data_IF_957343519667
#
_entry.id   IF_957343519667
#
_cell.length_a   1.000
_cell.length_b   1.000
_cell.length_c   1.000
_cell.angle_alpha   90.00
_cell.angle_beta   90.00
_cell.angle_gamma   90.00
#
_symmetry.space_group_name_H-M   'P 1'
#
loop_
_entity.id
_entity.type
_entity.pdbx_description
1 polymer ?
#
# COMPACT_ATOMS: atom_id res chain seq x y z
N UNK A 1 -5.00 -16.83 12.37
CA UNK A 1 -5.32 -17.80 13.52
C UNK A 1 -4.40 -18.83 13.31
N UNK A 2 -3.22 -19.04 14.01
CA UNK A 2 -2.28 -20.26 14.05
C UNK A 2 -2.68 -21.40 14.70
N UNK A 3 -2.55 -22.52 14.86
CA UNK A 3 -2.64 -23.41 15.54
C UNK A 3 -2.25 -23.28 16.82
N UNK A 4 -1.56 -22.70 17.59
CA UNK A 4 -1.14 -22.63 18.84
C UNK A 4 -1.84 -21.23 19.25
N UNK A 5 -3.00 -20.64 18.99
CA UNK A 5 -3.87 -19.44 19.06
C UNK A 5 -3.10 -18.51 19.18
N UNK A 6 -2.20 -18.16 18.24
CA UNK A 6 -1.47 -17.39 18.16
C UNK A 6 -2.49 -16.39 16.90
N UNK A 7 -2.40 -14.61 16.89
CA UNK A 7 -3.39 -14.31 16.11
C UNK A 7 -2.84 -13.11 15.88
N UNK A 8 -2.00 -12.86 14.13
CA UNK A 8 -1.72 -12.50 13.17
C UNK A 8 -1.65 -11.56 12.75
N UNK A 9 -1.58 -10.37 12.79
CA UNK A 9 -1.92 -9.22 11.77
C UNK A 9 -0.84 -9.05 10.72
N UNK A 10 -1.61 -8.62 9.75
CA UNK A 10 -0.75 -7.73 8.80
C UNK A 10 -1.62 -6.10 8.16
N UNK A 11 -0.86 -4.86 7.92
CA UNK A 11 -1.28 -3.90 7.34
C UNK A 11 -0.39 -3.03 6.94
N UNK A 12 -1.07 -2.31 5.68
CA UNK A 12 -0.55 -1.27 5.33
C UNK A 12 -0.83 0.00 6.08
N UNK A 13 0.24 0.95 6.34
CA UNK A 13 1.03 1.76 7.34
C UNK A 13 1.15 3.14 6.25
N UNK A 14 0.24 4.26 6.29
CA UNK A 14 0.42 5.49 5.79
C UNK A 14 1.76 6.12 6.93
N UNK A 15 3.13 5.85 6.06
CA UNK A 15 3.98 6.63 7.52
C UNK A 15 4.62 7.60 6.90
N UNK A 16 4.16 8.04 5.91
CA UNK A 16 4.75 9.86 5.52
C UNK A 16 3.18 10.17 4.37
N UNK A 17 2.08 10.91 5.53
CA UNK A 17 1.12 11.34 5.07
C UNK A 17 1.26 12.67 4.07
N UNK A 18 0.09 12.93 3.50
CA UNK A 18 0.54 14.26 2.52
C UNK A 18 0.20 15.70 3.27
N UNK A 19 0.65 16.61 3.11
CA UNK A 19 1.14 18.11 4.02
C UNK A 19 -0.20 18.45 4.58
N UNK A 20 -0.20 19.56 4.41
CA UNK A 20 -1.67 20.19 4.52
C UNK A 20 -2.35 20.49 3.36
N UNK A 21 -2.51 19.61 2.24
CA UNK A 21 -3.16 19.43 1.30
C UNK A 21 -3.59 17.84 0.99
N UNK A 22 -4.57 17.18 1.10
CA UNK A 22 -4.75 15.89 1.42
C UNK A 22 -5.27 14.96 -0.43
N UNK A 23 -4.70 16.39 -1.35
CA UNK A 23 -4.87 15.91 -3.10
C UNK A 23 -3.79 15.70 -3.23
N UNK A 24 -2.42 16.24 -2.60
CA UNK A 24 -0.99 16.31 -2.76
C UNK A 24 -0.18 15.02 -3.27
N UNK A 25 0.21 15.39 -4.95
CA UNK A 25 0.58 14.17 -5.17
C UNK A 25 2.11 13.99 -4.85
N UNK A 26 3.04 12.60 -5.23
CA UNK A 26 4.06 12.16 -5.06
C UNK A 26 5.10 12.31 -3.23
N UNK A 27 3.73 12.50 -2.75
CA UNK A 27 4.56 12.57 -1.43
C UNK A 27 4.57 11.31 -0.38
N UNK A 28 3.30 10.35 -0.87
CA UNK A 28 2.64 9.47 0.58
C UNK A 28 3.40 8.33 -0.11
N UNK A 29 3.88 7.72 1.41
CA UNK A 29 4.65 6.92 1.46
C UNK A 29 4.04 5.66 2.59
N UNK A 30 3.63 3.93 1.69
CA UNK A 30 3.13 3.17 2.16
C UNK A 30 4.55 1.93 3.03
N UNK A 31 4.24 1.55 4.20
CA UNK A 31 5.07 0.25 4.75
C UNK A 31 3.66 -0.69 4.93
N UNK A 32 4.28 -2.02 4.90
CA UNK A 32 3.94 -3.17 5.57
C UNK A 32 4.47 -3.79 6.68
N UNK A 33 3.33 -3.89 7.85
CA UNK A 33 3.64 -3.92 8.96
C UNK A 33 2.79 -5.11 9.45
N UNK A 34 3.76 -6.40 10.58
CA UNK A 34 3.12 -7.03 11.43
C UNK A 34 3.19 -7.05 12.55
N UNK A 35 1.85 -7.29 13.10
CA UNK A 35 2.09 -7.39 14.93
C UNK A 35 1.62 -8.92 15.23
N UNK A 36 1.73 -9.53 15.90
CA UNK A 36 1.03 -10.61 17.08
C UNK A 36 0.45 -10.69 18.10
N UNK A 37 -0.62 -11.36 18.45
CA UNK A 37 -0.87 -11.59 19.95
C UNK A 37 -1.51 -12.93 20.43
N UNK A 38 -0.77 -13.07 21.81
CA UNK A 38 -0.52 -14.17 21.99
C UNK A 38 -2.31 -15.23 22.20
N UNK A 39 -2.04 -16.53 22.40
CA UNK A 39 -3.44 -17.14 22.61
C UNK A 39 -4.40 -16.27 23.89
N UNK A 40 -5.53 -16.23 23.06
CA UNK A 40 -6.43 -15.35 23.53
C UNK A 40 -6.53 -13.87 23.56
N UNK A 41 -5.81 -13.29 22.68
CA UNK A 41 -5.98 -11.98 21.48
C UNK A 41 -6.12 -10.81 22.93
N UNK A 42 -5.32 -10.96 23.66
CA UNK A 42 -5.19 -9.78 24.97
C UNK A 42 -4.56 -8.56 24.36
N UNK A 43 -3.38 -8.36 24.07
CA UNK A 43 -2.97 -7.47 23.38
C UNK A 43 -1.82 -7.34 22.03
N UNK A 44 -1.67 -6.45 21.30
CA UNK A 44 -1.09 -6.69 19.89
C UNK A 44 0.67 -6.35 20.44
N UNK A 45 1.73 -7.16 19.83
CA UNK A 45 2.63 -6.69 19.84
C UNK A 45 3.42 -4.86 19.05
N UNK A 46 4.19 -4.92 19.69
CA UNK A 46 4.77 -3.19 18.56
C UNK A 46 4.81 -4.00 17.11
N UNK A 47 4.39 -3.35 16.22
CA UNK A 47 4.31 -3.46 14.97
C UNK A 47 5.72 -3.54 13.91
N UNK A 48 6.09 -4.74 13.36
CA UNK A 48 7.56 -4.87 12.83
C UNK A 48 7.28 -4.42 11.60
N UNK A 49 8.27 -3.75 10.64
CA UNK A 49 8.11 -3.35 9.32
C UNK A 49 8.52 -4.57 8.69
N UNK A 50 7.98 -4.93 7.28
CA UNK A 50 8.55 -6.46 6.80
C UNK A 50 8.95 -6.45 5.68
N UNK A 51 9.41 -5.46 5.09
CA UNK A 51 10.05 -4.86 3.83
C UNK A 51 10.75 -3.34 4.39
N UNK A 52 11.93 -3.55 3.73
CA UNK A 52 12.81 -2.39 3.29
C UNK A 52 12.53 -0.96 2.41
N UNK A 53 11.63 -1.65 1.52
CA UNK A 53 11.17 -0.78 0.59
C UNK A 53 9.97 -0.54 0.81
N UNK A 54 9.18 0.64 0.22
CA UNK A 54 8.22 1.58 0.76
C UNK A 54 7.23 1.80 -0.77
N UNK A 55 5.64 1.67 -0.63
CA UNK A 55 5.07 1.79 -1.84
C UNK A 55 4.43 3.56 -1.81
N UNK A 56 3.84 4.12 -2.67
CA UNK A 56 3.89 5.41 -3.36
C UNK A 56 2.52 4.95 -3.93
N UNK A 57 1.35 5.24 -3.71
CA UNK A 57 0.47 5.21 -4.40
C UNK A 57 -0.50 6.14 -6.06
N UNK A 58 0.99 6.84 -5.52
CA UNK A 58 0.67 7.80 -6.95
C UNK A 58 1.63 7.15 -7.83
N UNK A 59 2.08 6.11 -8.04
CA UNK A 59 2.44 5.39 -9.39
C UNK A 59 1.34 4.57 -9.81
N UNK A 60 0.42 4.66 -8.89
CA UNK A 60 -1.11 3.79 -9.75
C UNK A 60 -2.14 4.84 -9.43
N UNK A 61 -3.64 4.04 -9.78
CA UNK A 61 -4.90 5.34 -9.98
C UNK A 61 -5.82 3.68 -9.94
N UNK A 62 -7.22 4.54 -9.56
CA UNK A 62 -8.56 4.02 -10.51
C UNK A 62 -8.27 4.31 -11.60
N UNK A 63 -9.03 3.51 -12.07
CA UNK A 63 -9.84 3.67 -14.00
C UNK A 63 -10.08 4.33 -14.23
N UNK A 64 -10.60 5.84 -13.07
CA UNK A 64 -11.16 7.07 -14.18
C UNK A 64 -9.54 7.97 -13.72
N UNK A 65 -8.71 8.25 -13.45
CA UNK A 65 -7.64 8.65 -12.95
C UNK A 65 -8.07 9.43 -11.87
N UNK A 66 -8.45 10.18 -11.65
CA UNK A 66 -9.26 10.67 -10.66
C UNK A 66 -8.48 10.82 -8.98
N UNK A 67 -8.21 9.68 -8.26
CA UNK A 67 -7.58 9.44 -7.06
C UNK A 67 -6.03 8.19 -7.38
N UNK A 68 -5.11 8.66 -6.61
CA UNK A 68 -4.56 7.56 -6.31
C UNK A 68 -5.41 6.19 -5.77
N UNK A 69 -4.32 5.02 -6.08
CA UNK A 69 -4.69 3.86 -5.42
C UNK A 69 -3.42 2.74 -4.96
N UNK A 70 -4.13 2.31 -4.05
CA UNK A 70 -2.84 1.26 -3.69
C UNK A 70 -4.08 0.24 -2.51
N UNK A 71 -4.24 -1.25 -2.72
CA UNK A 71 -4.27 -2.07 -1.27
C UNK A 71 -5.76 -2.97 -1.67
N UNK A 72 -5.39 -3.46 -2.99
CA UNK A 72 -6.88 -4.61 -3.55
C UNK A 72 -6.31 -5.38 -3.09
N UNK A 73 -5.13 -5.66 -2.54
CA UNK A 73 -4.67 -6.93 -1.78
C UNK A 73 -4.28 -7.15 -0.20
N UNK A 74 -4.41 -7.76 0.31
CA UNK A 74 -3.67 -7.58 1.59
C UNK A 74 -4.63 -8.69 2.33
N UNK A 75 -3.35 -9.95 2.68
CA UNK A 75 -4.09 -11.07 2.89
C UNK A 75 -3.11 -11.83 3.97
N UNK A 76 -3.19 -12.74 4.94
CA UNK A 76 -1.90 -13.24 6.19
C UNK A 76 -2.54 -14.87 5.82
N UNK A 77 -1.41 -15.56 6.35
CA UNK A 77 -2.06 -17.18 6.66
C UNK A 77 -1.21 -17.01 7.61
N UNK A 78 -1.76 -17.65 9.08
CA UNK A 78 -0.95 -17.59 10.18
C UNK A 78 -0.38 -19.81 10.52
N UNK A 79 0.78 -20.15 10.16
CA UNK A 79 1.09 -21.30 10.24
C UNK A 79 1.15 -21.99 11.63
N UNK A 80 1.78 -22.71 11.86
CA UNK A 80 2.09 -23.26 13.48
C UNK A 80 3.07 -22.42 13.62
N UNK A 81 4.35 -21.96 13.50
CA UNK A 81 5.57 -21.74 13.94
C UNK A 81 5.98 -20.37 12.43
N UNK A 82 5.39 -19.82 11.96
CA UNK A 82 5.57 -18.57 11.27
C UNK A 82 3.92 -18.09 10.49
N UNK A 83 3.89 -16.66 10.42
CA UNK A 83 2.53 -16.24 9.32
C UNK A 83 3.34 -15.78 7.84
N UNK A 84 2.62 -15.95 6.87
CA UNK A 84 2.74 -15.61 5.51
C UNK A 84 2.09 -14.69 5.21
N UNK A 85 2.51 -13.14 4.63
CA UNK A 85 1.96 -12.16 4.38
C UNK A 85 2.23 -11.74 3.22
N UNK A 86 1.23 -11.05 2.35
CA UNK A 86 1.12 -10.49 0.85
C UNK A 86 0.55 -9.58 1.32
N UNK A 87 1.25 -7.94 0.26
CA UNK A 87 0.71 -7.06 0.18
C UNK A 87 0.47 -6.29 -1.12
N UNK A 88 0.03 -6.00 -2.00
CA UNK A 88 0.07 -4.58 -2.86
C UNK A 88 0.85 -3.62 -2.87
N UNK A 89 1.53 -3.81 -3.77
CA UNK A 89 3.06 -2.35 -3.52
C UNK A 89 3.73 -2.36 -5.00
N UNK A 90 3.89 -0.31 -5.07
CA UNK A 90 3.76 0.28 -6.03
C UNK A 90 5.19 0.68 -6.55
N UNK A 91 6.23 0.19 -5.09
CA UNK A 91 7.95 0.17 -5.20
C UNK A 91 8.22 0.35 -6.46
N UNK A 92 7.54 -0.15 -7.76
CA UNK A 92 8.33 -0.42 -8.95
C UNK A 92 7.79 0.38 -9.52
N UNK A 93 6.48 1.12 -9.28
CA UNK A 93 5.63 2.15 -10.44
C UNK A 93 6.36 3.53 -11.01
N UNK A 94 6.61 4.12 -11.79
CA UNK A 94 6.81 5.37 -12.02
C UNK A 94 5.67 6.38 -12.12
N UNK A 95 5.56 7.22 -11.00
CA UNK A 95 4.80 8.44 -11.43
C UNK A 95 4.15 8.98 -12.56
N UNK A 96 2.67 9.73 -12.61
CA UNK A 96 2.84 10.18 -14.26
C UNK A 96 2.55 11.47 -13.96
N UNK A 97 2.83 12.13 -14.16
CA UNK A 97 2.92 13.78 -14.20
C UNK A 97 1.51 14.35 -14.83
N UNK A 98 1.47 13.75 -16.17
CA UNK A 98 0.27 13.90 -16.97
C UNK A 98 -1.20 13.67 -15.96
N UNK A 99 -1.07 12.43 -15.15
CA UNK A 99 -2.13 11.79 -14.66
C UNK A 99 -2.22 13.38 -13.20
N UNK A 100 -1.17 13.18 -12.89
CA UNK A 100 -1.04 14.56 -11.55
C UNK A 100 -2.10 15.75 -11.62
N UNK A 101 -1.58 16.20 -12.87
CA UNK A 101 -1.87 17.42 -13.86
C UNK A 101 -3.44 17.50 -13.83
N UNK A 102 -4.19 16.04 -14.37
CA UNK A 102 -5.26 15.83 -14.73
C UNK A 102 -6.16 15.81 -12.89
N UNK A 103 -5.30 15.10 -12.35
CA UNK A 103 -6.12 15.46 -10.81
C UNK A 103 -6.15 16.80 -9.98
N UNK A 104 -5.00 17.24 -10.05
CA UNK A 104 -4.96 18.56 -9.82
C UNK A 104 -6.20 19.67 -10.44
N UNK A 105 -6.70 19.97 -11.57
CA UNK A 105 -7.38 20.05 -12.73
C UNK A 105 -8.77 19.73 -12.05
N UNK A 106 -9.22 18.25 -11.90
CA UNK A 106 -9.84 17.82 -11.10
C UNK A 106 -10.33 18.80 -9.69
N UNK A 107 -9.49 18.34 -9.10
CA UNK A 107 -9.63 19.02 -7.64
C UNK A 107 -9.44 20.54 -7.31
N UNK A 108 -9.01 21.41 -8.17
CA UNK A 108 -9.29 22.84 -8.30
C UNK A 108 -10.57 23.01 -9.12
N UNK A 109 -11.31 22.10 -9.30
CA UNK A 109 -12.80 22.51 -9.90
C UNK A 109 -12.81 21.98 -11.54
N UNK A 110 -12.12 21.89 -11.89
CA UNK A 110 -12.48 21.70 -13.52
C UNK A 110 -13.56 20.69 -13.73
N UNK A 111 -14.47 21.60 -14.93
CA UNK A 111 -15.21 20.41 -15.61
C UNK A 111 -14.93 19.78 -16.78
N UNK A 112 -13.54 20.26 -17.28
CA UNK A 112 -12.97 20.21 -18.58
C UNK A 112 -11.74 19.54 -19.01
N UNK A 113 -11.40 18.98 -17.57
CA UNK A 113 -9.91 18.06 -17.63
C UNK A 113 -10.57 16.52 -18.27
N UNK A 114 -9.78 16.48 -18.74
CA UNK A 114 -8.82 15.46 -20.07
C UNK A 114 -8.23 14.03 -19.22
N UNK A 115 -8.84 12.94 -18.78
CA UNK A 115 -8.04 11.80 -18.35
C UNK A 115 -7.11 11.66 -19.53
N UNK A 116 -5.13 11.74 -18.81
CA UNK A 116 -4.92 11.29 -19.82
C UNK A 116 -5.16 9.99 -20.20
N UNK A 117 -4.54 9.64 -21.19
CA UNK A 117 -3.95 8.22 -22.26
C UNK A 117 -2.73 7.41 -21.74
N UNK A 118 -2.99 6.62 -20.14
CA UNK A 118 -1.55 6.42 -20.16
C UNK A 118 -0.58 5.46 -20.28
N UNK A 119 -0.95 4.67 -21.37
CA UNK A 119 -0.31 3.92 -22.75
C UNK A 119 0.25 4.72 -23.63
N UNK A 120 0.67 6.04 -23.66
CA UNK A 120 0.94 7.23 -24.87
C UNK A 120 1.62 7.90 -23.72
N UNK A 121 0.92 8.47 -22.69
CA UNK A 121 1.05 9.70 -22.01
C UNK A 121 2.12 9.29 -20.44
N UNK A 122 2.51 8.51 -20.27
CA UNK A 122 2.95 7.77 -19.15
C UNK A 122 3.95 6.68 -19.23
N UNK A 123 5.04 6.53 -18.45
CA UNK A 123 6.27 5.20 -18.26
C UNK A 123 5.64 4.05 -17.94
N UNK A 124 6.00 3.27 -19.04
CA UNK A 124 5.59 2.01 -18.90
C UNK A 124 5.37 1.26 -17.80
N UNK A 125 5.56 1.56 -16.66
CA UNK A 125 5.84 1.53 -15.22
C UNK A 125 4.38 2.14 -14.63
N UNK A 126 4.26 2.63 -15.16
CA UNK A 126 2.99 3.43 -14.38
C UNK A 126 1.86 2.26 -14.08
N UNK A 127 1.07 2.16 -13.01
CA UNK A 127 -0.03 1.29 -12.52
C UNK A 127 0.78 -0.31 -12.30
N UNK A 128 2.07 -0.12 -12.31
CA UNK A 128 3.03 -1.41 -12.11
C UNK A 128 2.60 -1.48 -9.95
N UNK A 129 1.64 -2.07 -10.26
CA UNK A 129 1.08 -2.41 -8.73
C UNK A 129 1.53 -4.47 -8.70
N UNK A 130 2.48 -4.85 -8.03
CA UNK A 130 3.01 -6.22 -7.84
C UNK A 130 2.80 -6.71 -6.43
N UNK A 131 2.04 -7.84 -6.23
CA UNK A 131 1.67 -8.47 -4.95
C UNK A 131 3.50 -9.07 -4.46
N UNK A 132 3.93 -8.40 -3.29
CA UNK A 132 5.10 -8.61 -2.17
C UNK A 132 4.69 -9.87 -1.49
N UNK A 133 5.63 -10.60 -1.19
CA UNK A 133 4.85 -11.55 0.03
C UNK A 133 6.73 -11.50 1.43
N UNK A 134 5.99 -11.54 2.44
CA UNK A 134 6.95 -11.77 3.52
C UNK A 134 6.84 -13.14 4.35
N UNK A 135 7.96 -13.78 5.22
CA UNK A 135 7.17 -14.79 6.41
C UNK A 135 8.23 -13.85 7.66
N UNK A 136 7.18 -14.22 8.39
CA UNK A 136 7.50 -13.36 9.87
C UNK A 136 7.33 -15.19 10.60
N UNK A 137 8.39 -15.60 11.29
CA UNK A 137 8.74 -16.18 12.85
C UNK A 137 8.09 -15.75 13.79
N UNK A 138 7.29 -16.61 14.73
CA UNK A 138 6.70 -16.32 15.53
C UNK A 138 8.22 -15.78 17.10
N UNK A 139 7.74 -14.90 17.83
CA UNK A 139 8.92 -15.16 18.84
C UNK A 139 8.41 -16.22 19.66
N UNK A 140 9.52 -17.15 19.63
CA UNK A 140 9.32 -18.46 20.51
C UNK A 140 9.30 -17.51 22.04
N UNK A 141 8.36 -17.90 22.43
CA UNK A 141 8.13 -17.70 24.46
C UNK A 141 8.76 -18.89 25.09
#
# INVERSE_FOLDING_TARGET
MAPSGIISLTFDALTQPPANDPWQTGVQVYDNYFAESPAGGQAFSAPIRVSTASSNPDGSSYNNLQEQFIGDYIDIVAGPTSAYLVWTDARNATPCQAVDDYRNAVYAGSKTAVAPNPDSACATSFGNTDTFAAIVTYMSK
#
